data_IF_471373986191
#
_entry.id   IF_471373986191
#
_cell.length_a   1.000
_cell.length_b   1.000
_cell.length_c   1.000
_cell.angle_alpha   90.00
_cell.angle_beta   90.00
_cell.angle_gamma   90.00
#
_symmetry.space_group_name_H-M   'P 1'
#
loop_
_entity.id
_entity.type
_entity.pdbx_description
1 polymer ?
#
# COMPACT_ATOMS: atom_id res chain seq x y z
N UNK A 1 3.76 -27.06 23.49
CA UNK A 1 5.30 -26.61 23.17
C UNK A 1 5.73 -27.31 22.08
N UNK A 2 6.10 -26.59 21.05
CA UNK A 2 6.89 -27.00 19.76
C UNK A 2 8.46 -27.52 19.81
N UNK A 3 8.70 -28.92 19.90
CA UNK A 3 9.74 -29.11 19.96
C UNK A 3 10.89 -28.55 19.45
N UNK A 4 11.85 -28.05 19.85
CA UNK A 4 12.78 -27.21 19.35
C UNK A 4 13.57 -27.93 18.79
N UNK A 5 13.74 -27.80 17.44
CA UNK A 5 14.44 -28.45 16.12
C UNK A 5 16.22 -28.05 16.25
N UNK A 6 17.08 -28.84 16.56
CA UNK A 6 18.71 -28.66 16.49
C UNK A 6 19.06 -28.84 15.38
N UNK A 7 19.81 -27.77 14.93
CA UNK A 7 20.37 -28.75 13.40
C UNK A 7 21.47 -29.28 13.63
N UNK A 8 22.22 -29.97 12.74
CA UNK A 8 23.27 -31.20 12.95
C UNK A 8 24.40 -29.82 13.09
N UNK A 9 24.94 -30.19 14.07
CA UNK A 9 26.67 -29.73 14.18
C UNK A 9 27.71 -29.90 13.61
N UNK A 10 29.15 -29.40 13.22
CA UNK A 10 30.39 -29.84 12.79
C UNK A 10 30.83 -31.14 13.60
N UNK A 11 30.79 -31.56 14.42
CA UNK A 11 31.11 -32.50 15.16
C UNK A 11 30.06 -33.61 14.59
N UNK A 12 29.11 -34.12 14.50
CA UNK A 12 27.96 -34.88 14.23
C UNK A 12 27.85 -34.92 12.55
N UNK A 13 28.72 -34.04 11.90
CA UNK A 13 28.54 -34.02 9.92
C UNK A 13 29.51 -34.85 10.39
N UNK A 14 30.90 -34.67 10.65
CA UNK A 14 32.41 -35.44 10.73
C UNK A 14 32.09 -36.75 10.99
N UNK A 15 31.34 -36.85 12.32
CA UNK A 15 31.01 -38.33 12.42
C UNK A 15 30.44 -39.41 11.70
N UNK A 16 29.09 -38.28 10.93
CA UNK A 16 28.61 -39.23 9.82
C UNK A 16 29.31 -39.32 8.50
N UNK A 17 30.44 -38.75 8.20
CA UNK A 17 31.11 -39.13 7.37
C UNK A 17 31.89 -40.20 7.56
N UNK A 18 32.78 -40.15 8.56
CA UNK A 18 33.36 -41.21 8.95
C UNK A 18 32.80 -42.62 9.25
N UNK A 19 31.77 -42.52 9.60
CA UNK A 19 31.00 -43.73 10.11
C UNK A 19 30.72 -44.28 8.98
N UNK A 20 29.95 -43.39 7.78
CA UNK A 20 29.75 -43.72 6.44
C UNK A 20 30.59 -44.74 5.60
N UNK A 21 31.94 -43.55 6.10
CA UNK A 21 33.20 -44.91 5.22
C UNK A 21 33.96 -45.96 6.15
N UNK A 22 33.13 -46.29 6.77
CA UNK A 22 33.00 -47.32 7.54
C UNK A 22 32.01 -48.30 7.31
N UNK A 23 31.40 -47.80 6.54
CA UNK A 23 30.00 -48.42 5.96
C UNK A 23 28.96 -49.03 6.80
N UNK A 24 28.63 -48.33 8.03
CA UNK A 24 27.96 -48.14 8.64
C UNK A 24 26.43 -47.83 8.03
N UNK A 25 25.34 -48.36 8.65
CA UNK A 25 24.04 -48.20 8.09
C UNK A 25 23.26 -46.51 9.09
N UNK A 26 22.70 -45.78 8.19
CA UNK A 26 22.21 -44.46 8.38
C UNK A 26 21.17 -44.77 9.97
N UNK A 27 20.56 -45.90 10.14
CA UNK A 27 19.92 -46.63 11.45
C UNK A 27 20.82 -46.29 12.34
N UNK A 28 22.10 -47.06 12.00
CA UNK A 28 23.17 -47.32 13.08
C UNK A 28 23.39 -46.43 13.70
N UNK A 29 23.74 -45.16 12.45
CA UNK A 29 25.00 -43.94 12.90
C UNK A 29 23.49 -42.44 13.82
N UNK A 30 22.47 -42.82 12.95
CA UNK A 30 21.10 -42.16 14.07
C UNK A 30 21.04 -42.14 15.28
N UNK A 31 20.93 -43.63 15.48
CA UNK A 31 21.12 -44.17 16.92
C UNK A 31 22.43 -43.34 17.73
N UNK A 32 23.47 -43.66 17.26
CA UNK A 32 24.76 -43.34 17.85
C UNK A 32 24.76 -41.58 18.25
N UNK A 33 24.09 -40.86 17.52
CA UNK A 33 23.63 -38.96 17.17
C UNK A 33 22.41 -38.79 17.88
N UNK A 34 21.72 -39.53 18.24
CA UNK A 34 20.13 -39.14 18.67
C UNK A 34 19.38 -38.59 17.43
N UNK A 35 19.78 -38.66 16.74
CA UNK A 35 18.64 -38.60 15.76
C UNK A 35 18.34 -39.51 14.44
N UNK A 36 17.23 -38.86 13.67
CA UNK A 36 16.48 -39.89 12.90
C UNK A 36 17.52 -39.88 11.72
N UNK A 37 17.02 -41.38 11.11
CA UNK A 37 17.60 -41.58 10.05
C UNK A 37 17.31 -41.05 8.81
N UNK A 38 16.06 -40.42 8.49
CA UNK A 38 15.41 -39.66 8.19
C UNK A 38 16.28 -38.28 8.12
N UNK A 39 16.84 -37.83 8.89
CA UNK A 39 17.39 -36.49 9.21
C UNK A 39 18.57 -36.52 8.36
N UNK A 40 19.50 -38.03 8.51
CA UNK A 40 20.83 -38.13 7.97
C UNK A 40 20.76 -38.37 6.46
N UNK A 41 19.54 -39.04 6.13
CA UNK A 41 19.45 -39.10 4.59
C UNK A 41 19.38 -38.38 3.91
N UNK A 42 18.39 -36.85 4.69
CA UNK A 42 18.32 -35.73 3.97
C UNK A 42 19.67 -34.87 4.10
N UNK A 43 20.19 -35.37 4.53
CA UNK A 43 21.47 -34.23 5.01
C UNK A 43 22.35 -34.81 3.57
N UNK A 44 23.03 -35.92 4.35
CA UNK A 44 23.76 -37.18 2.32
C UNK A 44 23.16 -36.33 1.11
N UNK A 45 21.84 -36.67 0.90
CA UNK A 45 21.28 -35.90 -0.51
C UNK A 45 21.10 -34.47 -0.73
N UNK A 46 21.30 -33.70 0.54
CA UNK A 46 21.34 -32.04 0.48
C UNK A 46 23.07 -31.79 0.13
N UNK A 47 24.09 -32.39 0.67
CA UNK A 47 25.16 -31.63 1.04
C UNK A 47 26.06 -32.79 0.12
N UNK A 48 25.97 -34.20 -0.61
CA UNK A 48 27.11 -35.36 -0.82
C UNK A 48 26.71 -35.07 -2.42
N UNK A 49 25.76 -34.58 -3.00
CA UNK A 49 25.47 -34.72 -4.24
C UNK A 49 26.63 -33.92 -5.22
N UNK A 50 27.15 -34.15 -5.86
CA UNK A 50 28.16 -33.65 -7.21
C UNK A 50 28.02 -32.35 -7.69
N UNK A 51 28.59 -31.26 -8.07
CA UNK A 51 28.36 -29.90 -8.63
C UNK A 51 29.88 -29.90 -9.41
N UNK A 52 30.22 -29.00 -10.42
CA UNK A 52 30.75 -28.27 -11.49
C UNK A 52 32.46 -28.40 -10.74
N UNK A 53 31.87 -28.50 -9.57
CA UNK A 53 33.56 -28.31 -8.51
C UNK A 53 33.79 -29.47 -7.71
N UNK A 54 32.67 -30.21 -7.70
CA UNK A 54 32.67 -31.62 -6.97
C UNK A 54 32.81 -32.37 -7.26
N UNK A 55 32.99 -33.48 -7.07
CA UNK A 55 33.02 -34.86 -7.29
C UNK A 55 32.24 -35.78 -7.03
N UNK A 56 31.42 -35.36 -5.58
CA UNK A 56 30.24 -36.06 -4.72
C UNK A 56 31.10 -37.01 -3.80
N UNK A 57 30.34 -37.46 -3.26
CA UNK A 57 30.45 -37.81 -1.74
C UNK A 57 30.14 -37.01 -0.36
N UNK A 58 30.39 -37.57 0.40
CA UNK A 58 29.80 -36.26 1.84
C UNK A 58 30.82 -36.48 2.86
N UNK A 59 31.15 -34.97 2.51
CA UNK A 59 32.35 -34.08 4.10
C UNK A 59 31.95 -33.79 4.36
N UNK A 60 32.10 -33.99 5.84
CA UNK A 60 31.28 -32.57 6.82
C UNK A 60 31.41 -31.80 6.95
N UNK A 61 32.90 -31.33 6.51
CA UNK A 61 33.14 -29.84 7.02
C UNK A 61 32.30 -29.00 5.54
N UNK A 62 32.84 -29.37 4.72
CA UNK A 62 31.95 -29.00 3.61
C UNK A 62 30.80 -28.90 3.70
N UNK A 63 30.12 -30.27 4.18
CA UNK A 63 28.35 -30.00 4.67
C UNK A 63 28.06 -28.86 5.74
N UNK A 64 29.19 -28.09 6.13
CA UNK A 64 28.54 -27.75 7.55
C UNK A 64 29.04 -26.65 7.32
N UNK A 65 29.78 -26.06 6.03
CA UNK A 65 30.00 -25.02 5.14
C UNK A 65 28.81 -24.30 4.83
N UNK A 66 28.31 -25.57 4.01
CA UNK A 66 26.81 -25.21 2.99
C UNK A 66 25.86 -25.00 4.10
N UNK A 67 26.14 -25.83 5.44
CA UNK A 67 24.44 -25.89 5.87
C UNK A 67 24.71 -24.08 6.39
N UNK A 68 25.75 -23.48 7.20
CA UNK A 68 26.18 -22.45 7.55
C UNK A 68 25.78 -21.26 6.42
N UNK A 69 26.21 -21.07 5.36
CA UNK A 69 25.71 -20.64 4.01
C UNK A 69 24.62 -20.21 3.87
N UNK A 70 23.44 -21.28 3.61
CA UNK A 70 22.36 -21.27 3.37
C UNK A 70 21.52 -21.16 5.02
N UNK A 71 22.25 -20.86 6.24
CA UNK A 71 21.61 -20.21 7.32
C UNK A 71 22.03 -18.35 7.42
N UNK A 72 22.91 -18.15 6.33
CA UNK A 72 23.48 -16.89 6.58
C UNK A 72 22.08 -16.07 6.27
N UNK A 73 22.25 -14.48 6.61
CA UNK A 73 21.04 -13.70 6.12
C UNK A 73 20.96 -13.55 4.65
N UNK A 74 22.29 -13.13 4.43
CA UNK A 74 22.31 -12.99 2.52
C UNK A 74 22.09 -14.12 1.75
N UNK A 75 21.69 -15.41 2.24
CA UNK A 75 21.76 -16.60 1.20
C UNK A 75 20.13 -16.83 2.02
N UNK A 76 19.20 -16.23 2.60
CA UNK A 76 18.03 -16.67 3.40
C UNK A 76 17.15 -15.58 2.65
N UNK A 77 17.31 -14.55 2.51
CA UNK A 77 16.40 -13.49 1.35
C UNK A 77 16.75 -12.65 -0.14
N UNK A 78 16.03 -12.70 -1.01
CA UNK A 78 16.24 -12.62 -2.39
C UNK A 78 16.58 -11.05 -2.52
N UNK A 79 16.30 -10.42 -1.42
CA UNK A 79 16.81 -8.85 -1.35
C UNK A 79 18.04 -8.50 -0.50
N UNK A 80 18.79 -9.48 -0.08
CA UNK A 80 20.28 -9.89 0.17
C UNK A 80 20.51 -10.29 -0.91
N UNK A 81 20.35 -10.76 -1.75
CA UNK A 81 21.00 -11.42 -2.96
C UNK A 81 21.20 -10.83 -4.09
N UNK A 82 20.26 -9.46 -4.50
CA UNK A 82 19.87 -9.13 -5.47
C UNK A 82 20.08 -7.61 -5.20
N UNK A 83 21.34 -6.96 -5.21
CA UNK A 83 21.21 -5.13 -4.43
C UNK A 83 20.06 -4.18 -5.30
N UNK A 84 20.09 -4.76 -6.70
CA UNK A 84 19.19 -3.71 -7.57
C UNK A 84 17.62 -3.89 -7.10
N UNK A 85 17.18 -5.29 -6.89
CA UNK A 85 16.11 -5.16 -6.48
C UNK A 85 15.57 -4.62 -5.28
N UNK A 86 16.77 -4.87 -4.58
CA UNK A 86 16.82 -4.00 -2.91
C UNK A 86 17.07 -2.65 -3.14
N UNK A 87 17.77 -1.82 -3.69
CA UNK A 87 17.21 -0.63 -4.46
C UNK A 87 16.20 -0.23 -4.46
N UNK A 88 15.49 -0.70 -5.61
CA UNK A 88 13.96 -0.91 -6.13
C UNK A 88 13.17 -0.54 -4.71
N UNK A 89 13.00 -1.86 -4.23
CA UNK A 89 12.14 -1.50 -3.04
C UNK A 89 12.44 -1.03 -1.86
N UNK A 90 13.82 -0.56 -1.53
CA UNK A 90 14.33 1.09 -0.63
C UNK A 90 13.62 2.01 -1.38
N UNK A 91 13.57 2.31 -2.76
CA UNK A 91 12.83 4.12 -2.87
C UNK A 91 11.61 3.57 -2.74
N UNK A 92 10.92 2.60 -3.33
CA UNK A 92 9.29 2.36 -3.17
C UNK A 92 8.90 2.53 -1.60
N UNK A 93 9.73 1.89 -0.66
CA UNK A 93 9.27 2.33 0.76
C UNK A 93 10.11 3.98 0.74
N UNK A 94 10.68 4.52 0.46
CA UNK A 94 10.91 5.79 1.01
C UNK A 94 9.81 6.66 0.26
N UNK A 95 8.98 6.36 -0.66
CA UNK A 95 7.77 6.97 -1.35
C UNK A 95 7.08 6.93 -0.54
N UNK A 96 6.53 6.00 0.47
CA UNK A 96 5.94 5.98 1.40
C UNK A 96 4.90 4.69 0.93
N UNK A 97 5.32 3.37 -0.22
CA UNK A 97 4.57 2.46 -0.69
C UNK A 97 4.40 1.49 0.22
N UNK A 98 3.17 0.85 0.36
CA UNK A 98 3.53 -0.49 1.01
C UNK A 98 4.46 -1.83 0.54
N UNK A 99 4.69 -2.58 0.88
CA UNK A 99 4.95 -3.75 0.54
C UNK A 99 4.23 -4.37 -0.34
N UNK A 100 3.26 -4.58 -0.39
CA UNK A 100 1.89 -5.17 -1.40
C UNK A 100 2.34 -3.98 -2.59
N UNK A 101 2.04 -2.72 -2.49
CA UNK A 101 2.09 -1.79 -3.27
C UNK A 101 3.71 -1.81 -4.62
N UNK A 102 4.48 -2.05 -3.75
CA UNK A 102 5.76 -2.37 -4.46
C UNK A 102 5.84 -3.37 -5.34
N UNK A 103 5.57 -4.79 -4.68
CA UNK A 103 5.04 -6.05 -5.18
C UNK A 103 5.11 -5.89 -6.00
N UNK A 104 3.23 -5.70 -6.12
CA UNK A 104 2.20 -5.47 -7.11
C UNK A 104 2.90 -4.89 -8.53
N UNK A 105 3.49 -3.71 -8.01
CA UNK A 105 3.96 -2.52 -9.39
C UNK A 105 5.01 -3.59 -10.01
N UNK A 106 5.73 -3.87 -9.51
CA UNK A 106 7.09 -4.67 -10.39
C UNK A 106 6.46 -5.69 -10.84
N UNK A 107 5.23 -6.28 -10.16
CA UNK A 107 4.91 -7.41 -11.39
C UNK A 107 3.87 -6.83 -12.32
N UNK A 108 3.72 -5.63 -12.17
CA UNK A 108 2.91 -5.13 -13.88
C UNK A 108 3.76 -4.93 -14.54
N UNK A 109 4.68 -4.11 -14.01
CA UNK A 109 6.10 -3.14 -15.15
C UNK A 109 6.77 -4.53 -15.70
N UNK A 110 7.24 -5.90 -14.93
CA UNK A 110 8.23 -7.10 -15.20
C UNK A 110 6.65 -8.23 -16.21
N UNK A 111 5.67 -8.05 -16.40
CA UNK A 111 4.43 -9.00 -16.24
C UNK A 111 4.63 -10.41 -16.34
N UNK A 112 4.80 -10.21 -14.48
CA UNK A 112 5.32 -11.41 -13.83
C UNK A 112 5.81 -11.17 -12.19
N UNK A 113 5.31 -11.87 -11.60
CA UNK A 113 6.07 -12.11 -10.20
C UNK A 113 7.36 -11.70 -9.67
N UNK A 114 7.77 -10.32 -9.54
CA UNK A 114 9.38 -10.64 -9.25
C UNK A 114 9.57 -11.14 -7.60
N UNK A 115 8.74 -10.26 -6.56
CA UNK A 115 9.23 -10.37 -5.40
C UNK A 115 7.86 -10.27 -4.62
N UNK A 116 7.22 -11.61 -3.76
CA UNK A 116 5.93 -11.05 -2.99
C UNK A 116 6.21 -10.01 -2.03
N UNK A 117 5.17 -9.46 -1.37
CA UNK A 117 5.15 -8.45 -0.46
C UNK A 117 5.22 -9.35 0.98
N UNK A 118 4.76 -10.49 1.12
CA UNK A 118 5.53 -11.59 2.59
C UNK A 118 7.32 -11.61 2.41
N UNK A 119 7.69 -11.53 1.37
CA UNK A 119 9.15 -12.19 1.24
C UNK A 119 9.73 -9.91 1.68
N UNK A 120 9.15 -8.79 1.18
CA UNK A 120 9.50 -7.77 1.77
C UNK A 120 9.66 -7.97 2.93
N UNK A 121 8.20 -8.19 3.67
CA UNK A 121 8.02 -8.11 4.91
C UNK A 121 9.06 -8.56 5.76
N UNK A 122 8.78 -9.75 5.43
CA UNK A 122 10.15 -11.02 6.01
C UNK A 122 11.33 -10.60 6.05
N UNK A 123 12.20 -9.71 4.79
CA UNK A 123 13.07 -9.22 5.16
C UNK A 123 13.21 -7.76 6.15
N UNK A 124 12.40 -6.63 5.83
CA UNK A 124 11.90 -6.17 6.81
C UNK A 124 12.44 -6.06 8.36
N UNK A 125 11.32 -7.06 8.84
CA UNK A 125 11.36 -7.55 10.10
C UNK A 125 12.44 -8.81 10.86
N UNK A 126 13.30 -9.10 9.67
CA UNK A 126 14.70 -9.77 10.09
C UNK A 126 15.71 -8.59 11.10
N UNK A 127 16.07 -9.57 12.05
CA UNK A 127 16.99 -8.84 13.36
C UNK A 127 18.18 -8.30 12.35
N UNK A 128 18.70 -8.71 11.15
CA UNK A 128 19.75 -7.81 10.39
C UNK A 128 19.22 -6.29 9.46
N UNK A 129 18.01 -6.39 9.24
CA UNK A 129 17.47 -5.42 8.43
C UNK A 129 17.29 -4.28 9.52
N UNK A 130 16.73 -4.72 11.07
CA UNK A 130 16.41 -3.60 11.92
C UNK A 130 17.22 -3.13 12.42
N UNK A 131 18.48 -3.07 11.74
CA UNK A 131 19.67 -1.97 11.93
C UNK A 131 19.65 -0.94 10.80
N UNK A 132 19.22 -1.26 9.88
CA UNK A 132 19.35 -0.07 8.92
C UNK A 132 17.63 0.68 8.69
N UNK A 133 16.57 0.44 10.32
CA UNK A 133 15.76 1.04 10.43
C UNK A 133 14.41 0.82 9.51
N UNK A 134 14.55 0.24 8.53
CA UNK A 134 13.98 -0.28 6.88
C UNK A 134 12.35 -0.26 7.62
N UNK A 135 11.74 -0.93 8.79
CA UNK A 135 10.45 -0.69 9.54
C UNK A 135 10.02 0.79 9.72
N UNK A 136 10.79 1.54 10.07
CA UNK A 136 10.70 2.97 10.01
C UNK A 136 9.75 3.71 8.49
N UNK A 137 10.40 3.13 7.59
CA UNK A 137 9.69 3.68 6.16
C UNK A 137 8.66 2.61 6.05
N UNK A 138 7.72 1.79 6.57
CA UNK A 138 6.64 1.40 6.44
C UNK A 138 5.43 2.49 6.61
N UNK A 139 4.77 2.25 5.66
CA UNK A 139 3.46 3.87 5.77
C UNK A 139 2.30 3.77 7.14
N UNK A 140 2.66 2.47 8.26
CA UNK A 140 2.25 2.66 9.16
C UNK A 140 3.24 1.87 10.34
N UNK A 141 4.01 3.09 10.52
CA UNK A 141 4.85 2.89 11.85
C UNK A 141 4.98 2.45 12.87
N UNK A 142 3.49 2.00 13.36
CA UNK A 142 2.50 1.60 14.61
C UNK A 142 3.72 -0.19 14.92
N UNK A 143 4.13 -0.11 16.45
CA UNK A 143 4.63 -0.99 16.96
C UNK A 143 3.86 -1.91 17.75
N UNK A 144 2.72 -1.44 17.19
CA UNK A 144 0.96 -2.33 18.39
C UNK A 144 -0.23 -1.34 17.69
N UNK A 145 -0.98 -2.31 17.50
CA UNK A 145 -2.68 -1.72 17.15
C UNK A 145 -3.48 -1.07 18.49
N UNK A 146 -4.21 -0.20 18.03
CA UNK A 146 -4.87 0.01 19.05
C UNK A 146 -6.61 0.72 18.38
N UNK A 147 -7.46 0.41 19.10
CA UNK A 147 -8.52 0.88 18.76
C UNK A 147 -9.22 2.35 18.65
N UNK A 148 -10.87 2.63 17.94
CA UNK A 148 -10.67 3.52 17.37
C UNK A 148 -12.38 3.55 18.41
N UNK A 149 -12.35 5.10 19.00
CA UNK A 149 -13.42 5.66 19.49
C UNK A 149 -14.62 6.86 18.61
N UNK A 150 -15.30 6.55 18.83
CA UNK A 150 -16.39 7.55 17.52
C UNK A 150 -17.20 8.55 18.54
N UNK A 151 -17.48 9.91 17.59
CA UNK A 151 -17.98 10.76 18.56
C UNK A 151 -18.55 11.71 17.17
N UNK A 152 -19.74 12.37 17.01
CA UNK A 152 -19.84 13.20 16.35
C UNK A 152 -21.61 13.30 15.59
N UNK A 153 -22.03 14.57 16.14
CA UNK A 153 -23.39 14.82 15.59
C UNK A 153 -23.95 15.87 14.26
N UNK A 154 -24.64 15.38 12.91
CA UNK A 154 -24.76 16.55 11.74
C UNK A 154 -25.91 17.58 12.01
N UNK A 155 -25.74 18.38 11.49
CA UNK A 155 -26.69 19.82 11.11
C UNK A 155 -27.31 19.58 9.89
N UNK A 156 -28.10 18.36 9.74
CA UNK A 156 -28.75 18.18 8.07
C UNK A 156 -30.03 18.93 7.65
N UNK A 157 -30.37 20.13 8.68
CA UNK A 157 -31.59 20.61 7.80
C UNK A 157 -31.17 22.05 7.29
N UNK A 158 -30.05 22.53 6.74
CA UNK A 158 -30.09 23.90 7.10
C UNK A 158 -29.10 24.13 5.42
N UNK A 159 -29.77 23.10 4.30
CA UNK A 159 -29.01 22.76 3.28
C UNK A 159 -30.23 22.54 2.27
N UNK A 160 -30.58 23.68 1.35
CA UNK A 160 -31.80 23.90 0.66
C UNK A 160 -31.79 23.17 -0.60
N UNK A 161 -32.85 22.36 -1.35
CA UNK A 161 -33.14 21.54 -2.85
C UNK A 161 -31.86 20.46 -2.86
N UNK A 162 -31.26 19.45 -1.57
CA UNK A 162 -30.56 18.39 -1.28
C UNK A 162 -31.20 17.19 -1.84
N UNK A 163 -30.52 16.37 -3.44
CA UNK A 163 -30.87 15.48 -3.52
C UNK A 163 -30.62 14.56 -2.61
N UNK A 164 -30.91 13.26 -2.26
CA UNK A 164 -30.83 12.23 -1.05
C UNK A 164 -29.83 11.57 -2.26
N UNK A 165 -28.68 10.59 -1.46
CA UNK A 165 -27.95 9.86 -2.42
C UNK A 165 -28.64 8.76 -3.33
N UNK A 166 -29.94 7.62 -2.41
CA UNK A 166 -30.54 6.87 -3.03
C UNK A 166 -31.07 7.44 -4.58
N UNK A 167 -31.35 8.64 -4.87
CA UNK A 167 -31.61 9.52 -6.37
C UNK A 167 -30.33 9.18 -7.37
N UNK A 168 -28.64 8.90 -6.73
CA UNK A 168 -27.68 9.08 -7.49
C UNK A 168 -28.51 8.30 -8.18
N UNK A 169 -27.67 8.22 -9.74
CA UNK A 169 -27.28 6.75 -11.15
C UNK A 169 -26.70 6.01 -10.30
N UNK A 170 -27.35 4.45 -10.56
CA UNK A 170 -26.58 3.33 -10.12
C UNK A 170 -25.31 3.39 -10.87
N UNK A 171 -25.01 3.74 -11.90
CA UNK A 171 -23.39 3.30 -12.57
C UNK A 171 -22.45 4.16 -11.67
N UNK A 172 -22.76 5.43 -10.74
CA UNK A 172 -22.35 6.17 -9.75
C UNK A 172 -21.51 4.98 -8.69
N UNK A 173 -22.53 3.84 -8.23
CA UNK A 173 -22.41 2.98 -6.79
C UNK A 173 -20.79 2.26 -7.34
N UNK A 174 -21.02 1.27 -8.78
CA UNK A 174 -20.41 0.40 -8.84
C UNK A 174 -18.69 0.69 -9.60
N UNK A 175 -18.99 2.03 -9.71
CA UNK A 175 -17.50 2.98 -9.79
C UNK A 175 -16.93 2.47 -11.28
N UNK A 176 -17.96 1.84 -12.82
CA UNK A 176 -17.53 1.64 -13.61
C UNK A 176 -17.76 2.82 -14.70
N UNK A 177 -17.80 3.80 -14.42
CA UNK A 177 -18.56 4.75 -15.40
C UNK A 177 -17.49 6.42 -14.59
N UNK A 178 -17.13 7.01 -15.10
CA UNK A 178 -16.39 7.90 -14.87
C UNK A 178 -17.26 9.45 -14.57
N UNK A 179 -16.25 10.19 -14.34
CA UNK A 179 -17.22 11.57 -13.56
C UNK A 179 -17.86 11.69 -12.41
N UNK A 180 -17.91 10.71 -11.81
CA UNK A 180 -18.46 10.77 -10.38
C UNK A 180 -17.34 10.85 -9.23
N UNK A 181 -17.64 12.06 -8.58
CA UNK A 181 -16.72 12.73 -7.42
C UNK A 181 -17.52 12.67 -5.83
N UNK A 182 -16.56 12.59 -5.43
CA UNK A 182 -16.85 12.94 -4.02
C UNK A 182 -16.24 14.14 -3.21
N UNK A 183 -16.43 14.88 -2.90
CA UNK A 183 -16.07 15.71 -1.75
C UNK A 183 -16.28 15.75 -0.34
N UNK A 184 -14.90 16.50 0.14
CA UNK A 184 -15.21 16.39 1.63
C UNK A 184 -14.07 17.96 1.70
N UNK A 185 -14.32 18.47 3.20
CA UNK A 185 -13.47 19.39 3.88
C UNK A 185 -12.46 18.91 4.46
N UNK A 186 -10.93 18.60 4.51
CA UNK A 186 -10.01 18.40 5.46
C UNK A 186 -9.47 19.40 5.97
N UNK A 187 -10.18 19.28 7.49
CA UNK A 187 -9.85 20.39 8.27
C UNK A 187 -8.61 20.16 9.20
N UNK A 188 -8.02 21.28 9.77
CA UNK A 188 -6.92 21.86 10.61
C UNK A 188 -7.41 22.02 12.04
N UNK A 189 -6.60 21.91 12.82
CA UNK A 189 -6.90 22.47 14.29
C UNK A 189 -6.44 23.94 14.40
N UNK A 190 -5.19 24.44 13.81
CA UNK A 190 -4.96 25.59 13.65
C UNK A 190 -5.78 26.56 12.31
N UNK A 191 -6.10 27.96 12.69
CA UNK A 191 -6.78 28.90 12.84
C UNK A 191 -7.45 28.87 11.44
N UNK A 192 -8.17 27.78 11.69
CA UNK A 192 -10.27 26.90 10.84
C UNK A 192 -9.31 26.90 9.54
N UNK A 193 -8.11 26.55 9.39
CA UNK A 193 -7.48 26.26 7.81
C UNK A 193 -8.21 24.74 7.30
N UNK A 194 -8.67 25.21 5.97
CA UNK A 194 -9.31 23.47 5.24
C UNK A 194 -8.63 23.80 3.87
N UNK A 195 -8.57 22.45 3.58
CA UNK A 195 -8.49 21.78 2.03
C UNK A 195 -9.19 21.19 1.64
N UNK A 196 -10.12 21.74 0.55
CA UNK A 196 -11.09 21.56 -0.25
C UNK A 196 -10.74 20.11 -0.97
N UNK A 197 -10.82 19.00 -0.76
CA UNK A 197 -10.88 17.84 -1.34
C UNK A 197 -11.98 17.23 -2.54
N UNK A 198 -11.32 16.54 -3.51
CA UNK A 198 -12.15 16.61 -4.90
C UNK A 198 -11.74 15.02 -5.22
N UNK A 199 -12.51 13.97 -4.86
CA UNK A 199 -11.82 13.18 -5.08
C UNK A 199 -12.80 11.83 -6.65
N UNK A 200 -12.25 11.71 -7.84
CA UNK A 200 -13.15 10.77 -9.06
C UNK A 200 -12.90 9.13 -8.07
N UNK A 201 -14.07 8.80 -8.17
CA UNK A 201 -15.30 7.65 -7.76
C UNK A 201 -13.86 6.28 -8.61
N UNK A 202 -14.02 6.60 -10.06
CA UNK A 202 -13.24 5.32 -10.88
C UNK A 202 -11.61 5.03 -10.31
N UNK A 203 -11.38 6.21 -11.25
CA UNK A 203 -9.79 6.37 -11.30
C UNK A 203 -8.98 6.74 -9.23
N UNK A 204 -9.96 6.88 -9.11
CA UNK A 204 -9.27 7.25 -7.71
C UNK A 204 -8.47 8.60 -7.57
N UNK A 205 -8.34 9.30 -8.64
CA UNK A 205 -8.01 10.85 -8.49
C UNK A 205 -8.38 11.66 -7.61
N UNK A 206 -7.30 12.37 -7.43
CA UNK A 206 -7.28 13.47 -6.05
C UNK A 206 -7.03 15.02 -6.55
N UNK A 207 -7.92 15.42 -6.17
CA UNK A 207 -7.73 16.89 -6.56
C UNK A 207 -8.10 17.70 -5.17
N UNK A 208 -7.37 18.87 -5.17
CA UNK A 208 -7.21 19.91 -3.94
C UNK A 208 -6.63 20.89 -3.69
N UNK A 209 -7.14 21.63 -3.06
CA UNK A 209 -6.86 23.42 -2.87
C UNK A 209 -7.17 23.87 -1.21
N UNK A 210 -5.99 24.74 -1.29
CA UNK A 210 -6.33 25.62 0.06
C UNK A 210 -7.61 26.49 0.08
N UNK A 211 -8.45 26.39 1.00
CA UNK A 211 -9.28 27.49 1.08
C UNK A 211 -9.33 28.80 2.82
N UNK A 212 -9.28 29.88 1.63
CA UNK A 212 -9.06 31.01 2.91
C UNK A 212 -10.64 30.84 3.95
N UNK A 213 -11.56 30.34 3.45
CA UNK A 213 -12.25 30.39 4.78
C UNK A 213 -13.37 28.89 4.22
N UNK A 214 -14.29 28.50 5.26
CA UNK A 214 -14.77 27.29 4.79
C UNK A 214 -16.48 27.41 4.53
N UNK A 215 -16.61 28.94 3.93
CA UNK A 215 -18.03 29.39 3.72
C UNK A 215 -18.80 28.76 1.73
N UNK A 216 -19.40 28.75 1.95
CA UNK A 216 -20.56 27.84 1.21
C UNK A 216 -19.40 28.72 -0.56
N UNK A 217 -19.97 29.97 -0.16
CA UNK A 217 -19.20 30.35 -1.93
C UNK A 217 -17.82 30.25 -2.34
N UNK A 218 -16.74 30.75 -1.77
CA UNK A 218 -15.42 29.85 -1.75
C UNK A 218 -15.50 28.31 -2.16
N UNK A 219 -16.30 27.41 -1.53
CA UNK A 219 -16.12 26.33 -1.82
C UNK A 219 -16.91 25.79 -2.92
N UNK A 220 -18.17 26.64 -3.33
CA UNK A 220 -18.77 26.10 -4.59
C UNK A 220 -17.78 26.77 -6.19
N UNK A 221 -17.07 28.09 -5.64
CA UNK A 221 -16.13 28.34 -6.64
C UNK A 221 -15.33 27.77 -7.16
N UNK A 222 -14.64 27.08 -5.67
CA UNK A 222 -13.26 25.99 -6.08
C UNK A 222 -13.74 24.75 -6.95
N UNK A 223 -14.87 24.35 -6.55
CA UNK A 223 -15.26 23.08 -6.81
C UNK A 223 -15.58 23.26 -8.58
N UNK A 224 -16.03 24.78 -8.90
CA UNK A 224 -16.70 24.91 -10.10
C UNK A 224 -15.47 25.04 -11.35
N UNK A 225 -13.78 25.91 -10.79
CA UNK A 225 -12.76 26.10 -11.36
C UNK A 225 -12.01 24.61 -11.32
N UNK A 226 -12.47 23.47 -10.62
CA UNK A 226 -11.70 22.45 -10.71
C UNK A 226 -12.31 21.43 -11.66
N UNK A 227 -13.51 21.71 -11.75
CA UNK A 227 -14.73 20.63 -12.55
C UNK A 227 -14.86 21.30 -13.95
N UNK A 228 -15.03 22.73 -14.20
CA UNK A 228 -15.36 23.23 -15.23
C UNK A 228 -14.22 23.03 -16.81
N UNK A 229 -13.09 22.88 -16.42
CA UNK A 229 -12.19 22.37 -17.52
C UNK A 229 -12.38 20.65 -17.67
N UNK A 230 -13.01 19.77 -17.15
CA UNK A 230 -13.19 18.90 -17.24
C UNK A 230 -14.11 18.82 -18.61
N UNK A 231 -14.16 17.25 -19.09
CA UNK A 231 -15.52 17.16 -20.52
C UNK A 231 -16.45 16.97 -19.74
N UNK A 232 -17.63 17.59 -20.32
CA UNK A 232 -19.03 17.03 -19.46
C UNK A 232 -19.12 15.64 -19.05
N UNK A 233 -18.89 14.66 -19.70
CA UNK A 233 -18.49 12.94 -19.65
C UNK A 233 -17.62 12.75 -18.17
N UNK A 234 -16.91 13.67 -17.89
CA UNK A 234 -16.22 13.40 -16.70
C UNK A 234 -16.45 14.58 -15.21
N UNK A 235 -17.62 15.18 -15.44
CA UNK A 235 -18.22 16.38 -14.30
C UNK A 235 -20.08 16.02 -14.16
N UNK A 236 -19.94 14.74 -14.28
CA UNK A 236 -21.51 14.15 -13.77
C UNK A 236 -22.10 14.39 -12.41
N UNK A 237 -21.67 13.76 -11.78
CA UNK A 237 -21.77 14.43 -10.25
C UNK A 237 -20.99 14.19 -9.30
N UNK A 238 -21.19 15.12 -7.98
CA UNK A 238 -20.73 15.04 -6.88
C UNK A 238 -21.56 14.99 -5.99
N UNK A 239 -20.80 14.17 -4.80
CA UNK A 239 -21.52 13.93 -3.57
C UNK A 239 -20.71 14.53 -2.42
N UNK A 240 -21.55 15.23 -1.35
CA UNK A 240 -21.68 16.02 -0.43
C UNK A 240 -21.77 15.04 0.62
N UNK A 241 -21.52 15.60 2.27
CA UNK A 241 -21.69 15.30 3.47
C UNK A 241 -23.04 16.37 3.37
N UNK A 242 -23.37 16.41 4.60
CA UNK A 242 -24.70 17.22 4.45
C UNK A 242 -23.64 18.66 5.74
N UNK A 243 -22.82 18.94 5.29
CA UNK A 243 -22.06 20.36 6.22
C UNK A 243 -22.16 21.15 5.63
N UNK A 244 -22.84 22.16 6.10
CA UNK A 244 -23.62 23.85 5.68
C UNK A 244 -22.70 24.27 4.71
N UNK A 245 -21.17 24.03 4.28
CA UNK A 245 -20.12 24.04 3.38
C UNK A 245 -20.62 24.72 2.08
N UNK A 246 -21.51 23.46 1.92
CA UNK A 246 -21.85 22.68 0.59
C UNK A 246 -23.41 23.34 0.52
N UNK A 247 -23.80 24.01 1.19
CA UNK A 247 -24.96 24.79 1.20
C UNK A 247 -25.26 25.56 -0.17
N UNK A 248 -24.42 25.87 -0.76
CA UNK A 248 -24.32 26.72 -2.57
C UNK A 248 -24.37 25.85 -3.59
N UNK A 249 -24.18 24.43 -3.87
CA UNK A 249 -23.93 23.08 -4.30
C UNK A 249 -24.93 23.42 -5.72
N UNK A 250 -26.00 24.04 -5.38
CA UNK A 250 -27.20 23.83 -7.00
C UNK A 250 -26.39 24.75 -7.89
N UNK A 251 -25.71 25.59 -7.57
CA UNK A 251 -24.60 26.56 -8.49
C UNK A 251 -24.03 25.86 -9.55
N UNK A 252 -23.53 24.31 -9.04
CA UNK A 252 -23.20 23.61 -9.45
C UNK A 252 -23.66 22.56 -10.70
N UNK A 253 -25.31 23.17 -10.92
CA UNK A 253 -25.69 23.08 -12.07
C UNK A 253 -25.83 23.49 -12.97
N UNK A 254 -24.94 24.68 -13.10
CA UNK A 254 -24.49 25.97 -14.65
C UNK A 254 -23.96 25.01 -14.99
N UNK A 255 -23.03 23.69 -14.55
CA UNK A 255 -21.73 23.36 -15.49
C UNK A 255 -22.21 21.74 -15.73
N UNK A 256 -23.69 21.59 -15.63
CA UNK A 256 -24.52 20.33 -16.01
C UNK A 256 -23.94 19.17 -14.83
N UNK A 257 -23.79 19.82 -13.46
CA UNK A 257 -23.07 19.13 -12.59
C UNK A 257 -24.28 18.29 -11.49
N UNK A 258 -24.66 17.51 -11.46
CA UNK A 258 -25.33 16.79 -10.75
C UNK A 258 -25.30 16.52 -9.04
N UNK A 259 -26.10 17.03 -8.13
CA UNK A 259 -25.13 17.35 -6.57
C UNK A 259 -26.45 16.07 -5.64
N UNK A 260 -25.72 15.21 -5.14
CA UNK A 260 -26.02 14.17 -4.16
C UNK A 260 -25.56 14.49 -2.97
N UNK A 261 -26.48 13.86 -1.33
CA UNK A 261 -26.15 13.88 -0.26
C UNK A 261 -25.92 13.07 0.83
N UNK A 262 -24.91 12.34 1.27
CA UNK A 262 -25.23 11.02 2.13
C UNK A 262 -26.38 11.45 3.18
N UNK A 263 -26.73 9.74 3.74
CA UNK A 263 -27.47 9.95 4.67
C UNK A 263 -26.34 10.90 5.74
N UNK A 264 -27.73 11.41 6.75
CA UNK A 264 -26.63 11.38 8.03
C UNK A 264 -26.51 10.42 8.88
N UNK A 265 -25.42 10.80 9.38
CA UNK A 265 -24.70 9.50 10.04
C UNK A 265 -23.84 8.37 9.45
N UNK A 266 -23.80 8.37 7.82
CA UNK A 266 -23.45 7.21 6.66
C UNK A 266 -21.92 7.37 6.31
N UNK A 267 -21.20 7.91 7.10
CA UNK A 267 -19.74 8.28 6.46
C UNK A 267 -19.41 6.97 5.15
N UNK A 268 -19.76 6.18 5.45
CA UNK A 268 -19.61 4.78 4.43
C UNK A 268 -19.79 5.06 3.14
N UNK A 269 -21.00 5.81 2.87
CA UNK A 269 -21.41 6.28 1.43
C UNK A 269 -20.38 7.36 0.67
N UNK A 270 -19.37 7.64 1.14
CA UNK A 270 -18.25 9.08 1.20
C UNK A 270 -16.74 7.78 1.12
N UNK A 271 -16.89 6.52 1.22
CA UNK A 271 -15.47 5.70 1.25
C UNK A 271 -14.13 6.17 0.71
N UNK A 272 -14.24 6.65 -0.79
CA UNK A 272 -13.49 7.10 -1.49
C UNK A 272 -12.47 8.09 -1.17
N UNK A 273 -13.59 9.58 -1.01
CA UNK A 273 -12.61 10.74 -0.32
C UNK A 273 -12.10 10.44 1.52
N UNK A 274 -13.08 9.55 2.04
CA UNK A 274 -12.66 9.47 3.29
C UNK A 274 -11.18 8.40 3.57
N UNK A 275 -11.26 7.73 2.54
CA UNK A 275 -10.02 6.47 2.36
C UNK A 275 -8.41 8.12 1.72
N UNK A 276 -8.92 8.66 0.70
CA UNK A 276 -7.79 9.77 0.57
C UNK A 276 -7.74 10.70 1.09
N UNK A 277 -8.22 11.26 2.46
CA UNK A 277 -8.25 11.99 3.19
C UNK A 277 -7.28 11.48 4.38
N UNK A 278 -7.63 10.06 4.31
CA UNK A 278 -6.81 9.12 5.74
C UNK A 278 -5.51 8.79 5.40
N UNK A 279 -5.13 8.86 3.94
CA UNK A 279 -3.40 9.02 3.36
C UNK A 279 -3.09 10.21 3.26
N UNK A 280 -4.09 11.36 2.64
CA UNK A 280 -3.38 12.56 2.94
C UNK A 280 -2.86 12.38 4.53
N UNK A 281 -3.33 12.58 5.68
CA UNK A 281 -3.10 13.15 6.76
C UNK A 281 -2.24 11.96 7.51
N UNK A 282 -1.24 11.64 6.66
CA UNK A 282 0.11 11.10 6.50
C UNK A 282 1.31 11.80 6.81
N UNK A 283 0.93 12.61 5.63
CA UNK A 283 1.65 13.98 5.41
C UNK A 283 1.28 15.29 6.13
N UNK A 284 -0.03 15.17 6.13
CA UNK A 284 -0.22 16.14 6.23
C UNK A 284 -1.34 15.79 8.01
N UNK A 285 -0.30 15.70 9.11
CA UNK A 285 -1.21 15.54 10.40
C UNK A 285 -1.77 16.97 10.78
N UNK A 286 -3.23 16.71 11.36
CA UNK A 286 -4.57 17.54 11.93
C UNK A 286 -3.83 18.72 13.21
N UNK A 287 -2.52 18.65 13.11
CA UNK A 287 -1.89 19.69 13.96
C UNK A 287 -1.00 20.64 13.22
N UNK A 288 -0.85 20.13 11.93
CA UNK A 288 0.12 21.02 10.68
C UNK A 288 -0.71 22.61 10.49
N UNK A 289 0.33 23.23 10.47
CA UNK A 289 0.29 24.70 10.22
C UNK A 289 -0.34 25.20 9.02
N UNK A 290 -1.43 25.30 7.90
CA UNK A 290 -1.39 24.92 6.52
C UNK A 290 -0.58 26.65 6.02
N UNK A 291 -0.61 27.63 6.96
CA UNK A 291 0.23 28.84 6.34
C UNK A 291 1.60 28.34 6.07
N UNK A 292 2.11 27.50 6.49
CA UNK A 292 3.73 26.71 6.43
C UNK A 292 3.53 26.19 5.12
N UNK A 293 2.61 25.92 4.72
CA UNK A 293 2.60 24.66 3.33
C UNK A 293 1.62 25.81 1.91
N UNK A 294 2.47 26.26 1.34
CA UNK A 294 2.09 26.86 -0.34
C UNK A 294 1.23 25.82 -0.92
N UNK A 295 0.54 26.27 -1.72
CA UNK A 295 0.17 25.77 -2.87
C UNK A 295 0.79 24.60 -3.87
N UNK A 296 2.31 25.12 -3.87
CA UNK A 296 2.79 24.28 -4.60
C UNK A 296 3.29 23.21 -3.51
N UNK A 297 3.65 23.26 -2.79
CA UNK A 297 3.97 22.08 -1.50
C UNK A 297 2.71 21.35 -1.73
N UNK A 298 1.56 21.81 -1.65
CA UNK A 298 0.15 20.82 -1.59
C UNK A 298 -0.04 20.03 -2.82
N UNK A 299 0.36 20.64 -3.91
CA UNK A 299 0.24 20.12 -5.18
C UNK A 299 0.87 19.28 -5.07
N UNK A 300 2.27 19.12 -4.57
CA UNK A 300 3.17 17.94 -4.51
C UNK A 300 2.84 17.08 -3.81
N UNK A 301 2.48 16.66 -2.42
CA UNK A 301 1.80 16.03 -2.00
C UNK A 301 0.83 15.03 -2.33
N UNK A 302 -0.25 16.19 -3.56
CA UNK A 302 -1.55 15.28 -4.28
C UNK A 302 -0.94 14.80 -5.47
N UNK A 303 0.36 14.92 -5.92
CA UNK A 303 1.01 14.72 -6.96
C UNK A 303 1.59 12.92 -6.36
N UNK A 304 2.39 12.96 -5.15
CA UNK A 304 2.80 12.08 -4.80
C UNK A 304 1.25 10.78 -4.19
N UNK A 305 0.20 11.13 -4.06
CA UNK A 305 -0.44 10.29 -3.68
C UNK A 305 -1.29 10.09 -4.80
N UNK A 306 -1.53 10.26 -6.32
CA UNK A 306 -2.05 10.32 -7.46
C UNK A 306 -1.15 9.65 -8.08
N UNK A 307 0.16 9.22 -8.05
CA UNK A 307 1.25 8.12 -8.45
C UNK A 307 1.37 6.95 -7.45
N UNK A 308 0.53 6.90 -6.02
CA UNK A 308 0.95 5.75 -5.80
C UNK A 308 -0.14 4.76 -6.28
N UNK A 309 0.39 3.68 -6.60
CA UNK A 309 0.07 2.64 -7.36
C UNK A 309 -1.44 1.78 -6.20
N UNK A 310 -2.45 1.46 -6.72
CA UNK A 310 -3.72 1.33 -6.08
C UNK A 310 -3.95 -0.07 -6.26
N UNK A 311 -3.52 -1.30 -5.47
CA UNK A 311 -4.41 -2.45 -5.50
C UNK A 311 -5.85 -2.58 -6.17
N UNK A 312 -6.67 -1.55 -5.52
CA UNK A 312 -7.94 -1.56 -6.63
C UNK A 312 -8.20 -1.17 -8.00
N UNK A 313 -7.10 -0.61 -8.86
CA UNK A 313 -6.46 -0.37 -9.77
C UNK A 313 -5.45 -1.37 -10.75
N UNK A 314 -5.43 -2.40 -10.09
CA UNK A 314 -4.60 -3.22 -11.06
C UNK A 314 -3.18 -2.71 -10.26
N UNK A 315 -2.60 -2.27 -9.27
CA UNK A 315 -1.58 -1.61 -9.34
C UNK A 315 -1.05 -0.60 -10.14
N UNK A 316 -1.93 -0.05 -10.66
CA UNK A 316 -1.95 1.25 -12.18
C UNK A 316 -1.95 2.32 -10.71
N UNK A 317 -1.52 3.28 -11.39
CA UNK A 317 -1.51 4.42 -10.11
C UNK A 317 -2.95 5.25 -10.87
N UNK A 318 -3.35 6.57 -9.72
CA UNK A 318 -4.79 7.21 -9.64
C UNK A 318 -4.46 7.87 -11.35
N UNK A 319 -3.27 8.58 -11.64
CA UNK A 319 -2.94 9.38 -12.55
C UNK A 319 -3.34 8.48 -13.79
N UNK A 320 -2.45 7.42 -14.11
CA UNK A 320 -2.27 6.23 -15.31
C UNK A 320 -3.73 6.08 -15.34
N UNK A 321 -4.63 6.26 -14.98
CA UNK A 321 -6.05 5.52 -15.07
C UNK A 321 -6.70 6.68 -15.17
N UNK A 322 -6.55 8.02 -14.70
CA UNK A 322 -7.02 9.56 -15.01
C UNK A 322 -6.68 9.63 -15.79
N UNK A 323 -5.88 9.56 -16.56
CA UNK A 323 -5.20 9.98 -17.82
C UNK A 323 -5.59 9.01 -18.82
N UNK A 324 -5.84 7.82 -18.64
CA UNK A 324 -6.19 6.73 -19.69
C UNK A 324 -7.91 7.38 -20.36
N UNK A 325 -8.78 7.51 -18.92
CA UNK A 325 -10.12 7.85 -19.06
C UNK A 325 -10.46 9.29 -19.86
N UNK A 326 -9.38 10.39 -19.58
CA UNK A 326 -9.05 11.81 -20.26
C UNK A 326 -9.16 11.22 -21.86
N UNK A 327 -8.01 10.87 -22.08
CA UNK A 327 -7.63 10.44 -23.37
C UNK A 327 -8.88 9.76 -24.42
N UNK A 328 -9.42 8.74 -23.21
CA UNK A 328 -10.66 8.02 -24.28
C UNK A 328 -11.89 8.77 -24.38
N UNK A 329 -11.87 9.77 -23.37
CA UNK A 329 -13.17 10.76 -23.70
C UNK A 329 -12.82 11.57 -24.54
N UNK A 330 -11.71 12.32 -25.02
CA UNK A 330 -11.29 13.20 -25.93
C UNK A 330 -11.09 12.60 -27.39
N UNK A 331 -11.00 11.28 -27.44
CA UNK A 331 -11.24 10.48 -28.64
C UNK A 331 -12.78 10.19 -29.24
N UNK A 332 -14.03 10.60 -28.06
CA UNK A 332 -15.19 10.20 -28.77
C UNK A 332 -15.61 11.57 -29.07
N UNK A 333 -15.56 12.60 -28.52
CA UNK A 333 -16.02 13.85 -29.03
C UNK A 333 -15.31 14.68 -30.14
#
# INVERSE_FOLDING_TARGET
MGQSYEHLGLRERVQIELWRGEGRSLRWIGRQLGRSASTLSRELRRNGRPTKQWRGGYDGERAHQLASRRRCWDARFKLARQPDLQALVRQGLAMGRSPEQIAGRLALEHGRTIISHESIYRFIYHRSAQKDYWHRMLPKRKSRRGRLGQRGGSPARLIKDRLPLSLRPAEAADRQVPGHWESDLMAFNRNRQNILMLCERQSRYLWGEQLCSKHAEPVVRSLGEALKPLPAALRRTVTFDNGTEFARHAELGSLGIMTYFCDPHAPWQKGSIENAIGRMRRALPRKTDLASIDQAALRSLIDTYNNTPRKCLAFKTPNEVFSEILNRVALQT
#
